data_IF_565083855761
#
_entry.id   IF_565083855761
#
_cell.length_a   1.000
_cell.length_b   1.000
_cell.length_c   1.000
_cell.angle_alpha   90.00
_cell.angle_beta   90.00
_cell.angle_gamma   90.00
#
_symmetry.space_group_name_H-M   'P 1'
#
loop_
_entity.id
_entity.type
_entity.pdbx_description
1 polymer ?
#
# COMPACT_ATOMS: atom_id res chain seq x y z
N UNK A 1 -2.02 13.64 5.16
CA UNK A 1 -1.44 12.21 4.57
C UNK A 1 -1.59 11.80 6.19
N UNK A 2 -2.56 10.60 6.96
CA UNK A 2 -2.69 10.48 8.09
C UNK A 2 -1.31 9.84 8.65
N UNK A 3 -0.85 9.86 10.50
CA UNK A 3 0.20 9.62 10.59
C UNK A 3 0.17 7.88 10.62
N UNK A 4 -0.96 6.99 10.92
CA UNK A 4 -1.01 5.57 10.63
C UNK A 4 -0.78 4.99 9.39
N UNK A 5 -1.17 5.79 8.24
CA UNK A 5 -0.62 5.56 6.84
C UNK A 5 0.67 5.52 7.17
N UNK A 6 1.58 6.53 7.03
CA UNK A 6 3.03 6.21 7.06
C UNK A 6 3.58 5.23 7.58
N UNK A 7 3.44 5.03 9.32
CA UNK A 7 3.72 3.82 10.13
C UNK A 7 3.36 2.61 9.20
N UNK A 8 2.25 2.28 8.74
CA UNK A 8 1.77 0.93 8.24
C UNK A 8 2.90 0.68 6.92
N UNK A 9 3.39 1.78 6.11
CA UNK A 9 4.17 1.31 4.79
C UNK A 9 5.65 1.44 4.86
N UNK A 10 6.27 1.42 6.04
CA UNK A 10 7.73 1.92 5.54
C UNK A 10 8.88 1.58 4.39
N UNK A 11 7.92 2.16 3.56
CA UNK A 11 8.58 2.72 2.18
C UNK A 11 9.07 4.21 2.91
N UNK A 12 10.57 4.27 2.52
CA UNK A 12 10.93 5.53 2.86
C UNK A 12 9.99 6.53 2.22
N UNK A 13 9.53 7.42 3.34
CA UNK A 13 8.40 8.79 3.10
C UNK A 13 9.16 9.79 1.56
N UNK A 14 10.23 9.75 1.54
CA UNK A 14 10.56 10.60 0.43
C UNK A 14 10.43 10.07 -1.17
N UNK A 15 10.05 8.72 -0.98
CA UNK A 15 9.17 7.81 -2.34
C UNK A 15 8.15 8.18 -2.22
N UNK A 16 7.38 7.95 -1.05
CA UNK A 16 5.83 8.41 -1.22
C UNK A 16 5.67 9.67 -1.37
N UNK A 17 6.06 10.49 -0.52
CA UNK A 17 5.79 12.16 -0.99
C UNK A 17 6.10 12.52 -1.99
N UNK A 18 6.92 12.36 -3.54
CA UNK A 18 7.08 12.82 -4.48
C UNK A 18 6.02 14.01 -5.26
N UNK A 19 5.95 14.70 -5.77
CA UNK A 19 4.66 15.74 -6.28
C UNK A 19 5.74 15.22 -7.74
N UNK A 20 6.22 14.62 -7.99
CA UNK A 20 6.49 14.92 -9.50
C UNK A 20 6.77 13.06 -9.89
N UNK A 21 6.55 12.76 -11.54
CA UNK A 21 6.76 11.30 -12.03
C UNK A 21 8.35 10.99 -11.93
N UNK A 22 9.14 11.61 -10.99
CA UNK A 22 10.24 11.21 -10.95
C UNK A 22 11.34 10.28 -10.77
N UNK A 23 10.56 8.58 -10.75
CA UNK A 23 11.12 7.52 -11.22
C UNK A 23 10.41 6.57 -11.65
N UNK A 24 10.09 5.81 -12.33
CA UNK A 24 9.35 4.03 -12.27
C UNK A 24 9.13 3.79 -11.00
N UNK A 25 10.50 3.34 -10.02
CA UNK A 25 10.62 2.94 -8.49
C UNK A 25 10.26 3.86 -7.70
N UNK A 26 9.44 5.38 -7.78
CA UNK A 26 8.37 5.67 -6.83
C UNK A 26 6.89 5.52 -7.01
N UNK A 27 6.24 5.37 -8.47
CA UNK A 27 5.23 5.32 -9.19
C UNK A 27 4.87 3.52 -8.60
N UNK A 28 5.89 2.60 -8.93
CA UNK A 28 5.79 0.89 -8.76
C UNK A 28 6.03 1.47 -6.85
N UNK A 29 6.37 1.44 -6.08
CA UNK A 29 6.51 1.67 -4.58
C UNK A 29 4.36 2.37 -4.34
N UNK A 30 4.37 3.23 -5.08
CA UNK A 30 2.95 4.30 -4.52
C UNK A 30 1.64 2.90 -4.87
N UNK A 31 2.07 2.39 -5.93
CA UNK A 31 1.02 1.29 -6.63
C UNK A 31 0.92 0.39 -5.69
N UNK A 32 2.21 -0.27 -5.40
CA UNK A 32 2.19 -1.27 -3.97
C UNK A 32 1.75 -0.92 -2.58
N UNK A 33 1.40 0.47 -2.60
CA UNK A 33 1.03 1.12 -1.17
C UNK A 33 0.03 0.79 -1.24
N UNK A 34 -0.90 1.23 -2.43
CA UNK A 34 -2.79 1.10 -2.60
C UNK A 34 -2.87 0.22 -3.31
N UNK A 35 -2.06 -0.93 -3.05
CA UNK A 35 -2.84 -2.55 -3.34
C UNK A 35 -2.53 -2.89 -1.47
N UNK A 36 -1.81 -2.56 -1.30
CA UNK A 36 -1.65 -2.91 0.37
C UNK A 36 -2.45 -2.79 1.32
N UNK A 37 -3.44 -1.59 0.98
CA UNK A 37 -4.06 -0.78 1.19
C UNK A 37 -5.98 -0.92 1.19
N UNK A 38 -5.50 -1.29 -0.31
CA UNK A 38 -6.78 -2.15 -0.78
C UNK A 38 -6.86 -4.16 0.14
N UNK A 39 -5.96 -5.04 -0.48
CA UNK A 39 -6.03 -6.37 -0.65
C UNK A 39 -5.66 -6.74 1.45
N UNK A 40 -5.32 -6.00 1.70
CA UNK A 40 -4.85 -6.20 3.27
C UNK A 40 -5.48 -5.50 4.28
N UNK A 41 -5.59 -4.69 4.31
CA UNK A 41 -6.00 -3.08 4.93
C UNK A 41 -7.53 -3.45 4.71
N UNK A 42 -8.41 -3.98 3.81
CA UNK A 42 -9.74 -4.00 3.71
C UNK A 42 -10.39 -2.41 3.05
N UNK A 43 -9.51 -1.53 2.49
CA UNK A 43 -10.14 -0.13 2.47
C UNK A 43 -10.99 -0.18 0.82
N UNK A 44 -11.63 0.54 1.00
CA UNK A 44 -12.34 0.54 -0.61
C UNK A 44 -11.38 1.35 -1.27
N UNK A 45 -11.32 0.83 -2.62
CA UNK A 45 -10.76 2.14 -3.72
C UNK A 45 -11.23 3.67 -3.85
N UNK A 46 -12.10 3.67 -3.44
CA UNK A 46 -12.55 4.93 -2.76
C UNK A 46 -11.68 5.63 -2.06
N UNK A 47 -11.59 4.94 -0.44
CA UNK A 47 -11.17 5.16 0.56
C UNK A 47 -9.54 5.57 0.16
N UNK A 48 -8.93 4.27 -0.12
CA UNK A 48 -7.74 4.25 -0.93
C UNK A 48 -7.38 5.49 -1.59
N UNK A 49 -8.61 5.61 -2.66
CA UNK A 49 -7.86 7.13 -3.38
C UNK A 49 -8.35 8.44 -2.58
N UNK A 50 -8.95 8.63 -1.52
CA UNK A 50 -8.89 9.49 -0.66
C UNK A 50 -7.43 10.36 0.17
N UNK A 51 -6.75 8.75 0.63
CA UNK A 51 -5.63 8.30 1.39
C UNK A 51 -4.68 9.26 0.72
N UNK A 52 -4.84 8.54 -1.01
CA UNK A 52 -3.02 9.04 -1.83
C UNK A 52 -3.46 10.11 -2.36
N UNK A 53 -4.82 11.17 -2.69
CA UNK A 53 -5.00 12.04 -3.26
C UNK A 53 -5.21 11.75 -4.65
N UNK A 54 -5.33 10.55 -4.96
CA UNK A 54 -5.92 10.06 -6.56
C UNK A 54 -6.94 9.75 -7.05
N UNK A 55 -7.89 9.30 -8.14
CA UNK A 55 -9.20 9.08 -8.15
C UNK A 55 -9.06 7.47 -8.38
N UNK A 56 -10.37 6.98 -7.83
CA UNK A 56 -10.44 5.46 -7.47
C UNK A 56 -10.09 4.61 -8.84
N UNK A 57 -9.87 5.46 -9.80
CA UNK A 57 -9.45 4.04 -11.00
C UNK A 57 -8.35 4.02 -10.91
N UNK A 58 -7.11 5.36 -10.81
CA UNK A 58 -6.00 5.18 -10.39
C UNK A 58 -5.57 4.03 -9.41
N UNK A 59 -6.60 4.21 -8.18
CA UNK A 59 -6.21 2.90 -7.78
C UNK A 59 -6.90 1.36 -8.04
N UNK A 60 -7.64 1.28 -9.16
CA UNK A 60 -7.93 -0.01 -9.60
C UNK A 60 -6.91 -0.33 -10.59
N UNK A 61 -6.56 0.35 -11.30
CA UNK A 61 -5.39 0.44 -11.79
C UNK A 61 -3.96 -0.08 -11.61
N UNK A 62 -3.72 1.08 -10.24
CA UNK A 62 -2.92 0.40 -9.67
C UNK A 62 -2.50 -1.40 -8.98
N UNK A 63 -4.38 -1.34 -8.33
CA UNK A 63 -3.94 -3.01 -7.94
C UNK A 63 -3.85 -4.08 -9.84
N UNK A 64 -4.86 -3.97 -10.74
CA UNK A 64 -4.35 -4.30 -12.12
C UNK A 64 -2.73 -4.10 -12.11
N UNK A 65 -2.14 -3.88 -12.03
CA UNK A 65 -0.98 -3.52 -12.30
C UNK A 65 0.22 -4.32 -11.03
N UNK A 66 -0.08 -4.59 -9.96
CA UNK A 66 0.41 -5.14 -9.56
C UNK A 66 0.27 -6.88 -9.54
N UNK A 67 -0.92 -7.25 -9.19
CA UNK A 67 -1.95 -8.31 -9.91
C UNK A 67 -0.93 -9.20 -11.04
N UNK A 68 -0.67 -8.08 -12.42
CA UNK A 68 -0.30 -8.54 -13.32
C UNK A 68 0.96 -8.81 -13.06
N UNK A 69 1.76 -7.63 -12.28
CA UNK A 69 3.21 -8.57 -11.95
C UNK A 69 3.57 -9.67 -11.12
N UNK A 70 2.52 -10.13 -10.23
CA UNK A 70 3.00 -11.49 -9.36
C UNK A 70 3.32 -12.66 -10.46
N UNK A 71 3.20 -12.59 -11.63
CA UNK A 71 2.95 -13.74 -12.76
C UNK A 71 4.86 -14.18 -12.50
N UNK A 72 5.78 -12.74 -12.05
CA UNK A 72 7.12 -12.93 -11.41
C UNK A 72 7.07 -13.75 -10.23
N UNK A 73 7.37 -14.70 -9.97
CA UNK A 73 7.97 -15.77 -8.49
C UNK A 73 8.89 -14.58 -7.73
N UNK A 74 9.63 -13.97 -8.14
CA UNK A 74 10.45 -13.01 -7.42
C UNK A 74 10.38 -12.32 -6.69
N UNK A 75 9.27 -11.57 -7.36
CA UNK A 75 8.48 -10.20 -6.95
C UNK A 75 6.95 -10.91 -6.11
N UNK A 76 6.14 -12.19 -6.66
CA UNK A 76 5.20 -11.95 -5.81
C UNK A 76 5.90 -12.67 -4.48
N UNK A 77 6.99 -13.38 -4.31
CA UNK A 77 7.26 -13.67 -2.89
C UNK A 77 8.20 -12.72 -2.15
N UNK A 78 8.52 -10.95 -2.52
CA UNK A 78 8.83 -10.47 -2.23
C UNK A 78 6.96 -9.41 -1.69
N UNK A 79 6.06 -9.61 -1.96
CA UNK A 79 4.40 -8.91 -1.87
C UNK A 79 4.14 -9.62 -0.76
N UNK A 80 3.99 -11.13 -1.04
CA UNK A 80 3.71 -12.31 0.05
C UNK A 80 4.27 -11.60 1.00
N UNK A 81 5.43 -11.68 1.28
CA UNK A 81 6.09 -10.96 3.16
C UNK A 81 5.82 -9.60 3.24
N UNK A 82 5.93 -8.76 2.15
CA UNK A 82 4.79 -7.10 2.65
C UNK A 82 3.35 -7.57 3.53
N UNK A 83 2.91 -8.00 2.51
CA UNK A 83 1.66 -8.36 3.03
C UNK A 83 1.29 -9.17 4.39
N UNK A 84 1.95 -10.17 4.52
CA UNK A 84 1.94 -11.01 5.84
C UNK A 84 2.59 -10.13 6.93
N UNK A 85 3.72 -8.95 7.00
CA UNK A 85 4.05 -8.12 7.42
C UNK A 85 3.16 -6.93 8.18
N UNK A 86 2.04 -6.44 7.26
CA UNK A 86 0.95 -5.15 6.92
C UNK A 86 -0.02 -6.22 7.87
N UNK A 87 -0.30 -7.38 7.70
CA UNK A 87 -1.19 -8.02 8.44
C UNK A 87 -1.24 -8.09 9.98
N UNK A 88 0.21 -8.74 10.15
CA UNK A 88 0.64 -8.98 11.42
C UNK A 88 0.61 -6.87 12.50
N UNK A 89 1.23 -6.19 11.55
CA UNK A 89 1.20 -4.87 12.57
C UNK A 89 -0.57 -4.54 12.50
N UNK A 90 -1.41 -4.68 11.39
CA UNK A 90 -2.81 -4.30 11.85
C UNK A 90 -3.34 -5.05 13.03
N UNK A 91 -2.50 -6.26 12.98
CA UNK A 91 -3.14 -7.45 14.72
C UNK A 91 -2.35 -6.69 15.39
N UNK A 92 -1.55 -6.31 15.38
CA UNK A 92 -0.53 -5.66 16.92
C UNK A 92 -1.37 -4.34 16.91
N UNK A 93 -2.02 -3.67 16.43
CA UNK A 93 -2.35 -1.89 16.71
C UNK A 93 -3.91 -2.61 17.31
N UNK A 94 -4.22 -3.21 16.41
CA UNK A 94 -5.87 -4.02 17.20
C UNK A 94 -5.98 -4.02 18.36
N UNK A 95 -4.88 -5.16 18.76
CA UNK A 95 -4.53 -5.98 19.86
C UNK A 95 -4.37 -4.58 20.90
N UNK A 96 -4.01 -3.70 20.47
CA UNK A 96 -3.22 -2.21 21.18
C UNK A 96 -4.47 -1.43 21.72
N UNK A 97 -5.45 -1.61 20.91
CA UNK A 97 -6.80 -0.49 20.88
C UNK A 97 -7.54 -1.55 21.38
N UNK A 98 -8.07 -2.56 21.50
CA UNK A 98 -8.96 -3.67 22.51
C UNK A 98 -8.61 -3.84 24.08
N UNK A 99 -7.36 -2.86 24.09
CA UNK A 99 -6.82 -3.35 26.06
C UNK A 99 -6.90 -1.99 26.53
N UNK A 100 -7.75 -1.11 26.28
CA UNK A 100 -8.80 0.30 26.79
C UNK A 100 -9.76 0.42 27.07
#
# INVERSE_FOLDING_TARGET
MDPAVAAVFDVDVHDLSAATRRSPRAAFARQVAMYLAHVVCGLSLTEVGGLFARDRTTVAHACEVIEDRRDDPELDGRLEHLERAVAALIDALAWHRGRR
#
